data_IF_566554826158
#
_entry.id   IF_566554826158
#
_cell.length_a   1.000
_cell.length_b   1.000
_cell.length_c   1.000
_cell.angle_alpha   90.00
_cell.angle_beta   90.00
_cell.angle_gamma   90.00
#
_symmetry.space_group_name_H-M   'P 1'
#
loop_
_entity.id
_entity.type
_entity.pdbx_description
1 polymer ?
#
# COMPACT_ATOMS: atom_id res chain seq x y z
N UNK A 1 1.11 -6.73 -1.10
CA UNK A 1 2.24 -6.75 0.49
C UNK A 1 3.56 -6.63 -0.48
N UNK A 2 4.53 -6.95 0.59
CA UNK A 2 5.85 -7.27 0.42
C UNK A 2 6.19 -5.85 -0.70
N UNK A 3 5.87 -5.10 -0.16
CA UNK A 3 6.92 -3.70 -1.02
C UNK A 3 8.49 -3.33 -0.06
N UNK A 4 8.50 -3.89 1.16
CA UNK A 4 9.88 -4.15 1.79
C UNK A 4 10.09 -5.28 2.00
N UNK A 5 11.04 -6.05 1.51
CA UNK A 5 11.52 -6.83 1.34
C UNK A 5 11.49 -7.85 2.92
N UNK A 6 12.10 -7.45 3.42
CA UNK A 6 12.37 -7.16 5.16
C UNK A 6 10.66 -7.39 5.80
N UNK A 7 9.57 -6.52 5.12
CA UNK A 7 8.49 -6.75 5.97
C UNK A 7 7.19 -8.01 5.89
N UNK A 8 7.72 -9.68 6.26
CA UNK A 8 7.02 -10.27 5.85
C UNK A 8 5.59 -10.78 6.30
N UNK A 9 4.89 -10.12 6.88
CA UNK A 9 4.04 -10.16 7.86
C UNK A 9 2.99 -9.69 6.86
N UNK A 10 2.97 -8.41 6.03
CA UNK A 10 2.06 -8.29 4.96
C UNK A 10 1.32 -9.41 3.97
N UNK A 11 2.99 -9.83 3.05
CA UNK A 11 2.72 -10.84 2.31
C UNK A 11 2.36 -12.25 3.24
N UNK A 12 2.48 -12.26 4.29
CA UNK A 12 1.90 -13.98 5.13
C UNK A 12 0.13 -13.94 5.08
N UNK A 13 -0.21 -12.62 6.12
CA UNK A 13 -1.47 -11.81 5.88
C UNK A 13 -2.67 -12.24 4.60
N UNK A 14 -1.37 -11.63 3.58
CA UNK A 14 -2.40 -11.89 2.34
C UNK A 14 -2.88 -13.36 1.82
N UNK A 15 -1.71 -13.88 2.20
CA UNK A 15 -1.87 -15.69 1.58
C UNK A 15 -2.94 -16.41 2.56
N UNK A 16 -2.63 -15.95 3.88
CA UNK A 16 -3.42 -16.82 5.26
C UNK A 16 -4.88 -16.37 4.54
N UNK A 17 -4.91 -14.91 4.33
CA UNK A 17 -6.54 -14.20 3.94
C UNK A 17 -7.03 -15.03 2.63
N UNK A 18 -5.99 -15.60 1.24
CA UNK A 18 -6.54 -15.62 0.08
C UNK A 18 -6.74 -17.29 0.33
N UNK A 19 -6.16 -18.20 1.72
CA UNK A 19 -6.62 -19.66 1.91
C UNK A 19 -7.80 -19.66 2.07
N UNK A 20 -8.23 -18.81 2.89
CA UNK A 20 -9.46 -18.43 3.98
C UNK A 20 -11.02 -18.60 2.53
N UNK A 21 -10.02 -17.43 1.99
CA UNK A 21 -10.91 -17.00 0.93
C UNK A 21 -11.78 -18.35 0.36
N UNK A 22 -10.55 -19.18 -0.16
CA UNK A 22 -10.93 -19.95 -1.37
C UNK A 22 -11.59 -20.92 -0.49
N UNK A 23 -11.02 -21.28 0.62
CA UNK A 23 -11.81 -22.46 1.24
C UNK A 23 -13.56 -21.62 1.73
N UNK A 24 -13.65 -20.63 2.19
CA UNK A 24 -15.18 -20.02 1.93
C UNK A 24 -15.75 -19.92 0.47
N UNK A 25 -15.58 -20.57 -0.49
CA UNK A 25 -15.86 -20.39 -1.81
C UNK A 25 -16.45 -22.13 -2.45
N UNK A 26 -15.92 -22.83 -0.79
CA UNK A 26 -16.42 -24.17 -1.89
C UNK A 26 -17.62 -24.80 -1.01
N UNK A 27 -18.51 -23.50 -0.09
CA UNK A 27 -19.68 -23.67 0.38
C UNK A 27 -20.32 -22.41 1.03
N UNK A 28 -19.72 -21.30 0.62
CA UNK A 28 -20.63 -19.55 1.16
C UNK A 28 -20.78 -19.20 -0.10
N UNK A 29 -22.10 -19.62 -0.77
CA UNK A 29 -22.72 -19.15 -2.12
C UNK A 29 -22.85 -17.54 -1.76
N UNK A 30 -23.12 -16.90 -0.73
CA UNK A 30 -23.22 -15.85 -0.70
C UNK A 30 -21.96 -14.96 -0.85
N UNK A 31 -20.86 -15.88 -0.94
CA UNK A 31 -19.07 -14.77 -1.10
C UNK A 31 -18.76 -15.21 -2.40
N UNK A 32 -19.41 -16.19 -3.66
CA UNK A 32 -19.66 -16.38 -4.77
C UNK A 32 -20.44 -15.74 -5.45
N UNK A 33 -21.57 -15.28 -4.89
CA UNK A 33 -22.29 -14.01 -5.24
C UNK A 33 -21.76 -12.54 -5.93
N UNK A 34 -20.81 -12.55 -4.33
CA UNK A 34 -20.17 -11.30 -3.93
C UNK A 34 -19.07 -11.06 -5.28
N UNK A 35 -18.15 -12.39 -5.26
CA UNK A 35 -16.90 -12.87 -6.25
C UNK A 35 -17.73 -12.26 -7.85
N UNK A 36 -18.71 -12.78 -7.92
CA UNK A 36 -19.11 -12.80 -9.26
C UNK A 36 -19.13 -11.55 -9.92
N UNK A 37 -19.80 -10.01 -8.90
CA UNK A 37 -19.60 -9.02 -9.39
C UNK A 37 -18.18 -8.60 -9.19
N UNK A 38 -17.36 -8.70 -8.42
CA UNK A 38 -16.07 -7.88 -8.24
C UNK A 38 -14.81 -8.99 -9.03
N UNK A 39 -13.56 -8.21 -9.21
CA UNK A 39 -12.56 -8.81 -9.76
C UNK A 39 -11.64 -8.38 -8.50
N UNK A 40 -11.45 -9.58 -7.99
CA UNK A 40 -10.04 -9.65 -6.79
C UNK A 40 -8.52 -9.78 -7.82
N UNK A 41 -7.60 -8.71 -7.21
CA UNK A 41 -6.35 -8.88 -7.70
C UNK A 41 -5.39 -8.70 -6.36
N UNK A 42 -4.42 -9.98 -6.49
CA UNK A 42 -3.55 -9.66 -5.34
C UNK A 42 -2.25 -9.97 -5.89
N UNK A 43 -1.34 -9.40 -4.92
CA UNK A 43 0.30 -9.40 -5.14
C UNK A 43 0.69 -9.38 -4.00
N UNK A 44 0.56 -10.61 -3.50
CA UNK A 44 1.35 -11.21 -2.30
C UNK A 44 2.77 -10.60 -2.00
N UNK A 45 3.58 -10.70 -3.32
CA UNK A 45 5.19 -10.27 -2.82
C UNK A 45 5.42 -9.24 -4.01
N UNK A 46 5.58 -8.02 -3.99
CA UNK A 46 5.95 -7.19 -4.88
C UNK A 46 7.88 -7.47 -4.85
N UNK A 47 8.45 -6.97 -4.29
CA UNK A 47 10.05 -7.08 -4.40
C UNK A 47 10.40 -8.29 -3.45
N UNK A 48 10.50 -9.46 -4.68
CA UNK A 48 10.87 -10.57 -4.82
C UNK A 48 12.35 -10.37 -3.85
N UNK A 49 12.94 -9.99 -4.61
CA UNK A 49 15.08 -9.53 -4.58
C UNK A 49 15.20 -9.05 -2.76
N UNK A 50 14.40 -8.09 -2.48
CA UNK A 50 14.62 -7.54 -1.01
C UNK A 50 14.05 -8.56 -0.51
N UNK A 51 13.01 -9.74 -0.71
CA UNK A 51 12.69 -10.72 0.27
C UNK A 51 13.68 -11.31 0.40
N UNK A 52 14.65 -12.00 -0.88
CA UNK A 52 15.46 -12.91 -0.87
C UNK A 52 16.75 -12.42 0.10
N UNK A 53 16.78 -11.08 -0.03
CA UNK A 53 17.95 -10.15 0.95
C UNK A 53 17.53 -9.98 2.04
N UNK A 54 16.47 -9.97 2.77
CA UNK A 54 15.73 -9.75 3.82
C UNK A 54 16.10 -7.94 3.93
N UNK A 55 15.99 -7.36 2.96
CA UNK A 55 16.09 -5.96 2.69
C UNK A 55 14.75 -5.21 2.48
N UNK A 56 15.15 -3.88 3.33
CA UNK A 56 13.87 -2.87 2.71
C UNK A 56 13.66 -2.46 1.32
N UNK A 57 14.83 -2.00 0.57
CA UNK A 57 15.10 -1.79 -0.45
C UNK A 57 14.95 -2.95 -1.37
N UNK A 58 15.26 -2.66 -2.77
CA UNK A 58 14.85 -3.77 -3.77
C UNK A 58 16.51 -4.25 -4.14
N UNK A 59 16.77 -4.94 -5.10
CA UNK A 59 18.29 -5.37 -5.34
C UNK A 59 18.65 -4.33 -5.65
N UNK A 60 18.48 -2.87 -6.19
CA UNK A 60 19.07 -1.92 -6.77
C UNK A 60 19.30 -1.06 -5.67
N UNK A 61 18.95 -1.47 -4.00
CA UNK A 61 19.14 -0.06 -2.79
C UNK A 61 17.90 0.46 -3.23
N UNK A 62 16.48 0.52 -4.21
CA UNK A 62 15.52 1.69 -3.89
C UNK A 62 14.74 0.76 -3.62
N UNK A 63 14.30 2.42 -2.63
CA UNK A 63 12.93 1.89 -1.50
C UNK A 63 11.96 1.89 -2.57
N UNK A 64 10.79 0.65 -3.08
CA UNK A 64 10.03 0.62 -3.91
C UNK A 64 8.93 1.81 -3.27
N UNK A 65 8.13 2.24 -2.26
CA UNK A 65 7.42 3.16 -1.68
C UNK A 65 7.41 4.61 -2.00
N UNK A 66 9.35 4.86 -2.14
CA UNK A 66 9.30 6.48 -2.50
C UNK A 66 9.58 6.15 -4.03
N UNK A 67 9.99 5.24 -4.74
CA UNK A 67 9.87 4.94 -6.28
C UNK A 67 8.70 5.31 -7.31
N UNK A 68 7.75 5.95 -7.10
CA UNK A 68 6.35 6.15 -7.35
C UNK A 68 6.56 7.99 -8.48
N UNK A 69 5.80 8.09 -9.31
CA UNK A 69 5.65 9.09 -10.56
C UNK A 69 5.09 10.32 -9.73
N UNK A 70 4.68 10.03 -8.31
CA UNK A 70 4.25 11.76 -7.21
C UNK A 70 5.45 12.14 -6.55
N UNK A 71 5.71 13.63 -6.78
CA UNK A 71 6.44 14.31 -5.58
C UNK A 71 5.97 14.92 -5.09
N UNK A 72 6.39 15.11 -3.61
CA UNK A 72 5.74 15.48 -2.32
C UNK A 72 5.63 17.39 -2.99
N UNK A 73 4.79 17.86 -2.30
CA UNK A 73 4.70 18.84 -1.97
C UNK A 73 4.79 19.94 -0.79
N UNK A 74 5.90 20.86 -0.73
CA UNK A 74 6.38 21.06 0.45
C UNK A 74 7.36 20.84 1.17
N UNK A 75 7.51 20.75 2.43
CA UNK A 75 8.48 20.32 3.29
C UNK A 75 8.16 18.89 3.57
N UNK A 76 9.35 17.77 2.98
CA UNK A 76 9.50 16.41 3.66
C UNK A 76 10.97 16.01 4.54
N UNK A 77 10.62 15.57 5.63
CA UNK A 77 11.58 15.48 6.56
C UNK A 77 12.72 14.66 5.74
N UNK A 78 13.72 15.32 5.55
CA UNK A 78 15.32 14.24 4.94
C UNK A 78 15.52 13.15 6.28
N UNK A 79 16.16 11.86 6.20
CA UNK A 79 16.01 11.33 4.52
C UNK A 79 15.01 10.50 4.45
N UNK A 80 13.46 10.71 5.57
CA UNK A 80 12.77 10.11 5.68
C UNK A 80 11.33 9.63 4.50
N UNK A 81 11.39 11.42 4.22
CA UNK A 81 10.50 11.33 2.47
C UNK A 81 11.03 11.41 1.54
N UNK A 82 12.21 10.35 1.57
CA UNK A 82 12.91 9.79 0.08
C UNK A 82 13.91 10.94 -0.11
N UNK A 83 15.33 10.21 -0.63
CA UNK A 83 16.88 10.87 -1.08
C UNK A 83 16.83 10.26 -2.39
N UNK A 84 17.75 10.99 -3.42
CA UNK A 84 18.32 10.87 -4.44
C UNK A 84 19.94 10.63 -3.91
N UNK A 85 20.20 10.83 -3.19
CA UNK A 85 22.01 11.28 -2.98
C UNK A 85 22.70 9.65 -3.40
N UNK A 86 22.09 8.80 -2.80
CA UNK A 86 22.97 7.45 -2.69
C UNK A 86 21.82 5.89 -2.09
N UNK A 87 22.18 4.99 -2.86
CA UNK A 87 21.31 3.58 -2.50
C UNK A 87 21.92 2.94 -1.28
N UNK A 88 23.26 3.77 -1.15
CA UNK A 88 23.73 3.17 0.35
C UNK A 88 22.76 4.01 1.49
N UNK A 89 22.22 5.02 1.82
CA UNK A 89 21.28 5.92 2.59
C UNK A 89 19.74 4.88 2.24
N UNK A 90 19.41 5.17 3.35
CA UNK A 90 18.01 4.86 3.91
C UNK A 90 17.08 5.24 2.86
N UNK A 91 15.69 4.86 2.39
CA UNK A 91 14.49 5.46 1.68
C UNK A 91 15.19 6.42 0.16
N UNK A 92 16.04 5.85 -0.43
CA UNK A 92 16.72 5.81 -1.57
C UNK A 92 15.59 5.58 -2.99
N UNK A 93 15.41 6.86 -3.50
CA UNK A 93 13.98 6.94 -4.83
C UNK A 93 14.64 6.23 -5.74
N UNK A 94 15.97 5.76 -6.33
CA UNK A 94 16.35 5.45 -7.53
C UNK A 94 16.38 6.68 -8.23
N UNK A 95 17.10 7.08 -9.96
CA UNK A 95 16.89 7.87 -10.65
C UNK A 95 16.26 8.44 -10.91
N UNK A 96 16.54 10.05 -11.31
CA UNK A 96 15.00 11.05 -11.50
C UNK A 96 14.43 10.73 -12.55
N UNK A 97 12.94 10.14 -12.57
CA UNK A 97 12.32 10.18 -13.39
C UNK A 97 12.36 8.74 -14.29
N UNK A 98 13.19 7.61 -13.30
CA UNK A 98 13.30 6.57 -13.56
C UNK A 98 12.35 5.58 -12.07
N UNK A 99 12.03 4.91 -13.11
CA UNK A 99 11.02 3.42 -11.65
C UNK A 99 11.36 2.22 -12.18
N UNK A 100 11.83 1.41 -10.92
CA UNK A 100 11.92 0.46 -10.91
C UNK A 100 11.16 -0.35 -11.27
N UNK A 101 11.62 -2.22 -11.70
CA UNK A 101 10.68 -2.97 -12.81
C UNK A 101 8.99 -3.18 -11.98
N UNK A 102 9.38 -3.66 -10.94
CA UNK A 102 8.40 -3.40 -9.51
C UNK A 102 7.54 -2.23 -9.35
N UNK A 103 8.21 -1.30 -9.38
CA UNK A 103 6.50 0.47 -9.80
C UNK A 103 6.51 0.40 -10.79
N UNK A 104 6.69 -0.03 -11.52
CA UNK A 104 6.44 0.25 -12.76
C UNK A 104 5.25 -0.54 -13.09
N UNK A 105 5.29 -1.58 -13.04
CA UNK A 105 4.47 -3.15 -13.53
C UNK A 105 3.01 -2.47 -12.33
N UNK A 106 3.30 -2.12 -10.99
CA UNK A 106 2.54 -1.64 -10.22
C UNK A 106 1.49 -0.12 -10.62
N UNK A 107 2.43 0.43 -11.24
CA UNK A 107 2.12 1.74 -11.44
C UNK A 107 0.94 1.44 -12.99
N UNK A 108 1.49 0.95 -13.76
CA UNK A 108 0.88 0.21 -15.20
C UNK A 108 -0.51 -0.11 -14.40
N UNK A 109 -0.09 -0.93 -13.96
CA UNK A 109 -1.85 -1.67 -13.26
C UNK A 109 -2.56 -0.80 -12.69
N UNK A 110 -1.82 -0.22 -12.10
CA UNK A 110 -3.21 0.74 -11.46
C UNK A 110 -4.00 1.89 -12.49
N UNK A 111 -2.75 2.08 -13.45
CA UNK A 111 -3.58 2.96 -14.33
C UNK A 111 -4.79 2.29 -15.24
N UNK A 112 -4.07 1.06 -15.67
CA UNK A 112 -4.75 0.36 -17.25
C UNK A 112 -6.35 -0.28 -16.36
N UNK A 113 -6.05 -1.07 -14.98
CA UNK A 113 -7.04 -1.79 -14.17
C UNK A 113 -7.84 -1.30 -13.11
N UNK A 114 -7.43 -0.42 -12.68
CA UNK A 114 -8.08 0.69 -11.64
C UNK A 114 -8.61 1.69 -11.64
N UNK A 115 -7.61 2.58 -12.44
CA UNK A 115 -8.50 4.09 -12.99
C UNK A 115 -9.66 3.97 -14.10
N UNK A 116 -10.41 4.42 -14.01
CA UNK A 116 -11.90 4.86 -14.85
C UNK A 116 -12.60 3.63 -14.56
N UNK A 117 -12.73 2.84 -13.88
CA UNK A 117 -13.58 2.28 -13.01
C UNK A 117 -14.71 2.92 -11.89
N UNK A 118 -15.86 2.04 -12.33
CA UNK A 118 -16.97 2.84 -11.24
C UNK A 118 -16.67 3.12 -10.04
N UNK A 119 -15.92 1.62 -9.42
CA UNK A 119 -15.82 1.89 -7.99
C UNK A 119 -13.89 1.12 -8.27
N UNK A 120 -13.01 1.28 -7.48
CA UNK A 120 -11.63 0.66 -7.38
C UNK A 120 -11.46 1.14 -5.88
N UNK A 121 -10.76 -0.15 -5.05
CA UNK A 121 -10.04 0.03 -3.90
C UNK A 121 -8.74 -0.47 -4.10
N UNK A 122 -7.75 -0.29 -3.79
CA UNK A 122 -6.03 -0.65 -3.33
C UNK A 122 -5.94 -0.60 -1.68
N UNK A 123 -5.22 -2.01 -1.66
CA UNK A 123 -5.46 -1.89 -0.04
C UNK A 123 -3.64 -2.56 -0.38
N UNK A 124 -2.77 -1.75 0.60
CA UNK A 124 -1.22 -2.17 1.15
C UNK A 124 -1.23 -2.78 2.26
N UNK A 125 -0.64 -3.70 2.42
CA UNK A 125 -0.59 -4.28 3.50
C UNK A 125 1.02 -3.66 4.03
N UNK A 126 1.78 -3.09 4.80
CA UNK A 126 2.88 -2.76 5.17
C UNK A 126 2.90 -3.09 7.02
N UNK A 127 3.50 -2.80 7.40
CA UNK A 127 4.41 -2.91 8.86
C UNK A 127 5.51 -2.01 9.24
N UNK A 128 5.99 -1.86 10.31
CA UNK A 128 7.24 -0.97 11.06
C UNK A 128 7.38 0.25 11.09
N UNK A 129 5.48 1.26 11.23
CA UNK A 129 5.26 1.98 11.65
C UNK A 129 4.21 2.57 12.93
N UNK A 130 5.34 3.04 13.86
CA UNK A 130 4.79 3.38 15.59
C UNK A 130 4.65 2.22 16.18
N UNK A 131 3.56 2.55 17.12
CA UNK A 131 3.29 2.00 18.35
C UNK A 131 1.96 0.97 18.08
N UNK A 132 1.05 2.00 17.65
CA UNK A 132 -0.49 1.74 16.80
C UNK A 132 -0.71 1.36 15.29
N UNK A 133 -1.52 0.22 15.30
CA UNK A 133 -2.02 0.08 13.85
C UNK A 133 -3.24 0.73 13.10
N UNK A 134 -2.50 1.00 11.58
CA UNK A 134 -3.12 2.10 11.14
C UNK A 134 -3.72 1.58 9.85
N UNK A 135 -4.95 2.81 9.37
CA UNK A 135 -5.23 2.61 8.35
C UNK A 135 -4.90 3.59 7.46
N UNK A 136 -3.94 3.76 6.83
CA UNK A 136 -3.60 5.46 5.96
C UNK A 136 -4.22 5.20 4.41
N UNK A 137 -4.65 6.64 4.56
CA UNK A 137 -5.32 7.11 3.37
C UNK A 137 -4.64 7.78 2.61
N UNK A 138 -4.95 8.15 1.04
CA UNK A 138 -4.07 9.36 0.87
C UNK A 138 -4.51 11.00 1.57
N UNK A 139 -3.85 11.74 0.87
CA UNK A 139 -2.49 11.96 0.27
C UNK A 139 -1.45 11.81 1.31
N UNK A 140 -0.28 10.98 0.79
CA UNK A 140 1.16 11.11 1.25
C UNK A 140 1.93 12.53 0.96
N UNK A 141 1.89 12.88 -0.01
CA UNK A 141 2.60 13.70 -0.97
C UNK A 141 2.33 15.40 -0.24
N UNK A 142 1.15 15.58 0.11
CA UNK A 142 0.36 16.61 0.64
C UNK A 142 0.04 16.72 1.74
N UNK A 143 -0.99 18.07 2.16
CA UNK A 143 -1.83 17.89 3.48
C UNK A 143 -3.31 17.99 2.97
N UNK A 144 -3.33 18.46 1.57
CA UNK A 144 -4.71 18.44 0.95
C UNK A 144 -5.89 17.76 1.10
N UNK A 145 -6.86 17.51 1.52
CA UNK A 145 -7.88 16.55 1.58
C UNK A 145 -8.16 16.50 0.07
N UNK A 146 -7.95 14.71 -0.10
CA UNK A 146 -8.35 13.89 -1.14
C UNK A 146 -9.36 13.99 -1.70
N UNK A 147 -10.03 14.27 -2.99
CA UNK A 147 -11.07 14.34 -3.46
C UNK A 147 -11.91 13.00 -3.09
N UNK A 148 -11.54 11.67 -2.57
CA UNK A 148 -12.47 10.62 -2.31
C UNK A 148 -12.67 10.56 -0.53
N UNK A 149 -12.62 11.46 -0.16
CA UNK A 149 -12.46 11.93 1.47
C UNK A 149 -13.68 11.28 1.79
N UNK A 150 -15.03 11.73 1.51
CA UNK A 150 -16.22 10.85 1.17
C UNK A 150 -15.92 9.68 1.59
N UNK A 151 -15.70 8.90 0.69
CA UNK A 151 -15.25 6.99 0.40
C UNK A 151 -14.39 6.49 2.00
N UNK A 152 -13.87 7.62 1.45
CA UNK A 152 -12.85 7.17 3.03
C UNK A 152 -13.40 7.23 3.89
N UNK A 153 -14.06 8.46 4.59
CA UNK A 153 -14.68 8.18 6.16
C UNK A 153 -16.17 6.86 5.59
N UNK A 154 -16.63 7.04 4.80
CA UNK A 154 -17.38 5.71 4.88
C UNK A 154 -17.24 4.19 4.81
N UNK A 155 -15.63 4.02 4.21
CA UNK A 155 -15.21 2.76 4.62
C UNK A 155 -15.13 2.51 5.79
N UNK A 156 -14.44 3.93 6.66
CA UNK A 156 -14.31 3.91 8.62
C UNK A 156 -15.63 3.53 8.69
N UNK A 157 -16.90 4.13 8.83
CA UNK A 157 -18.10 3.78 9.49
C UNK A 157 -18.09 2.20 9.14
N UNK A 158 -18.22 1.82 7.66
CA UNK A 158 -18.30 0.52 7.43
C UNK A 158 -17.62 -0.68 8.20
N UNK A 159 -16.35 -0.26 8.71
CA UNK A 159 -15.27 -1.07 9.24
C UNK A 159 -15.86 -0.81 10.73
N UNK A 160 -16.04 0.39 11.54
CA UNK A 160 -16.39 0.33 12.48
C UNK A 160 -17.89 -0.01 13.33
N UNK A 161 -18.89 0.12 12.49
CA UNK A 161 -20.19 -0.78 12.13
C UNK A 161 -19.93 -2.15 12.36
N UNK A 162 -18.95 -2.59 11.45
CA UNK A 162 -18.78 -4.17 11.35
C UNK A 162 -17.64 -4.77 12.45
N UNK A 163 -16.95 -3.97 13.21
CA UNK A 163 -16.31 -4.44 14.58
C UNK A 163 -16.29 -3.45 15.65
N UNK A 164 -17.55 -3.33 16.28
CA UNK A 164 -17.60 -2.20 17.03
C UNK A 164 -16.84 -2.69 18.57
N UNK A 165 -16.30 -3.02 18.42
CA UNK A 165 -15.35 -3.47 19.45
C UNK A 165 -13.91 -3.46 19.44
N UNK A 166 -13.49 -3.47 18.21
CA UNK A 166 -12.30 -2.86 17.59
C UNK A 166 -11.54 -1.23 18.00
N UNK A 167 -10.77 -1.27 18.87
CA UNK A 167 -9.91 -0.12 18.73
C UNK A 167 -8.74 0.04 18.48
N UNK A 168 -8.42 -0.85 17.32
CA UNK A 168 -6.59 -1.08 17.54
C UNK A 168 -6.14 0.30 16.16
N UNK A 169 -7.02 0.27 15.49
CA UNK A 169 -6.55 0.90 14.07
C UNK A 169 -7.10 2.62 14.14
N UNK A 170 -5.88 3.14 14.25
CA UNK A 170 -6.45 4.88 13.64
C UNK A 170 -6.24 5.07 12.32
N UNK A 171 -7.27 5.16 11.53
CA UNK A 171 -8.26 5.27 9.78
C UNK A 171 -8.07 7.26 10.06
N UNK A 172 -6.26 7.79 9.36
CA UNK A 172 -5.64 8.98 9.28
C UNK A 172 -5.28 8.84 7.58
N UNK A 173 -5.03 10.32 7.13
CA UNK A 173 -4.23 10.82 6.15
C UNK A 173 -2.85 10.36 6.41
N UNK A 174 -2.25 9.91 5.66
CA UNK A 174 -0.46 9.88 5.87
C UNK A 174 -0.01 10.98 6.24
N UNK A 175 -0.58 11.93 5.21
CA UNK A 175 0.73 12.78 5.26
C UNK A 175 0.17 14.29 7.00
N UNK A 176 -0.72 13.64 7.67
CA UNK A 176 -1.02 13.87 8.93
C UNK A 176 0.52 13.57 9.96
N UNK A 177 1.09 12.12 9.74
CA UNK A 177 2.32 11.79 10.00
C UNK A 177 3.59 12.40 9.83
N UNK A 178 4.09 12.06 8.26
CA UNK A 178 5.24 12.69 7.23
C UNK A 178 4.41 12.54 6.05
N UNK A 179 5.32 13.40 5.32
CA UNK A 179 4.98 13.69 4.07
C UNK A 179 6.14 13.08 3.11
N UNK A 180 5.91 12.06 2.09
CA UNK A 180 6.78 11.40 1.49
C UNK A 180 6.47 11.78 -0.09
N UNK A 181 7.64 11.23 -1.07
CA UNK A 181 7.37 11.38 -2.21
C UNK A 181 7.13 10.03 -2.47
N UNK A 182 6.56 9.66 -3.72
CA UNK A 182 6.37 8.05 -4.20
C UNK A 182 4.43 7.89 -4.43
#
# INVERSE_FOLDING_TARGET
>A
GGVHGMERIGSQILLAWLENLLARCQWDEGLLHLLSKVRLVCIPLLNVGGLLKSTRSNPNGVDLMRNAPVEAQGFTAWPLGGQRLSPKLPWYRGQKNQLEIESQVLVRYVQEKLLGQPFSLAMDCHSGFGLRDRIWFPYASHRQAPPHLAEAVALREVFNNTYPNHSFYLMEPQSLNYSTHG
#
